data_IF_129608143280
#
_entry.id   IF_129608143280
#
_cell.length_a   1.000
_cell.length_b   1.000
_cell.length_c   1.000
_cell.angle_alpha   90.00
_cell.angle_beta   90.00
_cell.angle_gamma   90.00
#
_symmetry.space_group_name_H-M   'P 1'
#
loop_
_entity.id
_entity.type
_entity.pdbx_description
1 polymer ?
#
# COMPACT_ATOMS: atom_id res chain seq x y z
N UNK A 1 -35.65 -31.58 -39.99
CA UNK A 1 -35.30 -32.80 -40.34
C UNK A 1 -33.70 -32.88 -40.31
N UNK A 2 -33.35 -33.87 -38.97
CA UNK A 2 -32.41 -34.01 -38.27
C UNK A 2 -30.84 -34.60 -39.03
N UNK A 3 -30.33 -35.03 -38.02
CA UNK A 3 -28.76 -35.82 -38.26
C UNK A 3 -27.56 -35.19 -38.78
N UNK A 4 -26.36 -34.65 -38.90
CA UNK A 4 -25.71 -35.60 -37.69
C UNK A 4 -24.25 -35.21 -36.74
N UNK A 5 -24.01 -35.10 -35.87
CA UNK A 5 -22.55 -35.42 -35.17
C UNK A 5 -21.69 -36.64 -35.59
N UNK A 6 -20.32 -35.99 -35.77
CA UNK A 6 -19.37 -37.17 -35.63
C UNK A 6 -18.07 -36.52 -34.99
N UNK A 7 -17.85 -36.96 -33.70
CA UNK A 7 -16.68 -36.94 -32.65
C UNK A 7 -15.69 -37.37 -33.47
N UNK A 8 -14.46 -37.77 -33.67
CA UNK A 8 -13.26 -38.82 -33.49
C UNK A 8 -12.47 -37.93 -32.87
N UNK A 9 -12.25 -38.86 -31.41
CA UNK A 9 -10.86 -39.00 -30.63
C UNK A 9 -10.14 -39.95 -30.92
N UNK A 10 -8.95 -39.77 -30.78
CA UNK A 10 -7.70 -40.65 -31.09
C UNK A 10 -7.06 -40.91 -29.84
N UNK A 11 -7.35 -42.26 -29.12
CA UNK A 11 -6.62 -42.70 -28.57
C UNK A 11 -5.39 -43.46 -28.47
N UNK A 12 -4.12 -43.78 -27.85
CA UNK A 12 -3.31 -45.07 -28.04
C UNK A 12 -2.03 -44.84 -28.11
N UNK A 13 -0.82 -44.94 -27.51
CA UNK A 13 -0.55 -45.76 -26.27
C UNK A 13 0.72 -46.20 -25.99
N UNK A 14 1.46 -46.06 -25.18
CA UNK A 14 2.69 -46.90 -24.31
C UNK A 14 4.34 -46.74 -24.95
N UNK A 15 5.02 -46.83 -25.05
CA UNK A 15 5.53 -47.64 -23.19
C UNK A 15 7.57 -47.49 -22.71
N UNK A 16 7.46 -47.55 -21.65
CA UNK A 16 8.60 -47.93 -21.05
C UNK A 16 10.65 -47.12 -21.44
N UNK A 17 10.72 -46.33 -20.37
CA UNK A 17 12.70 -46.96 -20.00
C UNK A 17 13.07 -46.68 -18.87
N UNK A 18 13.00 -47.86 -18.42
CA UNK A 18 14.24 -48.09 -16.91
C UNK A 18 15.17 -47.84 -17.29
N UNK A 19 16.02 -47.22 -16.04
CA UNK A 19 17.14 -46.99 -16.04
C UNK A 19 17.71 -46.79 -14.43
N UNK A 20 17.50 -48.05 -13.64
CA UNK A 20 18.90 -47.98 -12.25
C UNK A 20 19.70 -48.29 -12.36
N UNK A 21 21.01 -47.71 -12.14
CA UNK A 21 22.37 -48.35 -11.70
C UNK A 21 22.60 -47.44 -10.34
N UNK A 22 23.43 -48.34 -8.94
CA UNK A 22 23.57 -47.75 -7.93
C UNK A 22 25.21 -48.22 -7.92
N UNK A 23 25.68 -47.45 -6.71
CA UNK A 23 27.03 -47.11 -6.03
C UNK A 23 27.16 -46.39 -4.83
N UNK A 24 26.56 -46.50 -3.42
CA UNK A 24 27.45 -47.08 -2.44
C UNK A 24 28.73 -46.31 -2.20
N UNK A 25 28.78 -45.61 -1.36
CA UNK A 25 29.69 -45.32 -0.44
C UNK A 25 29.91 -44.43 1.13
N UNK A 26 30.21 -45.62 2.06
CA UNK A 26 29.91 -45.43 3.26
C UNK A 26 31.86 -45.32 3.91
N UNK A 27 32.21 -44.32 4.42
CA UNK A 27 33.10 -44.90 5.42
C UNK A 27 32.93 -43.38 6.04
N UNK A 28 32.63 -43.42 7.75
CA UNK A 28 33.39 -43.35 8.98
C UNK A 28 34.73 -43.30 9.60
N UNK A 29 35.21 -42.55 10.00
CA UNK A 29 36.01 -42.93 11.30
C UNK A 29 36.77 -41.56 11.88
N UNK A 30 35.99 -41.15 12.71
CA UNK A 30 36.71 -41.31 14.43
C UNK A 30 38.12 -40.37 14.61
N UNK A 31 37.88 -39.64 15.90
CA UNK A 31 38.92 -39.16 16.84
C UNK A 31 38.39 -37.83 17.07
N UNK A 32 38.28 -37.83 18.70
CA UNK A 32 38.35 -37.20 19.65
C UNK A 32 39.18 -37.72 20.36
N UNK A 33 40.25 -37.11 21.15
CA UNK A 33 39.12 -36.62 22.48
C UNK A 33 40.14 -35.49 23.36
N UNK A 34 39.73 -34.71 23.88
CA UNK A 34 39.51 -34.17 25.67
C UNK A 34 40.58 -33.42 26.55
N UNK A 35 39.91 -31.96 27.10
CA UNK A 35 40.03 -31.86 28.14
C UNK A 35 41.37 -30.39 28.00
N UNK A 36 41.13 -29.65 29.13
CA UNK A 36 40.84 -28.71 30.14
C UNK A 36 40.71 -27.90 30.82
N UNK A 37 39.95 -27.08 31.42
CA UNK A 37 40.06 -25.53 32.17
C UNK A 37 40.48 -25.62 33.55
N UNK A 38 41.20 -25.08 34.50
CA UNK A 38 40.81 -23.63 34.17
C UNK A 38 41.85 -22.67 34.84
N UNK A 39 41.84 -21.48 34.97
CA UNK A 39 42.01 -20.56 36.38
C UNK A 39 41.87 -19.09 36.13
N UNK A 40 40.82 -18.20 36.64
CA UNK A 40 41.03 -16.95 37.00
C UNK A 40 41.74 -16.67 38.80
N UNK A 41 42.68 -15.72 39.36
CA UNK A 41 42.35 -14.68 39.81
C UNK A 41 41.78 -13.46 39.52
N UNK A 42 40.95 -12.16 39.36
CA UNK A 42 40.83 -11.16 40.33
C UNK A 42 42.26 -10.37 40.88
N UNK A 43 42.39 -9.02 40.38
CA UNK A 43 43.13 -7.61 40.34
C UNK A 43 41.85 -6.68 40.15
N UNK A 44 41.92 -5.34 41.24
CA UNK A 44 41.11 -4.39 41.02
C UNK A 44 41.30 -3.45 40.18
N UNK A 45 40.27 -2.86 39.79
CA UNK A 45 39.98 -1.60 38.53
C UNK A 45 39.24 -0.63 39.17
N UNK A 46 40.05 0.37 39.29
CA UNK A 46 39.91 1.57 40.76
C UNK A 46 38.40 2.43 40.03
N UNK A 47 37.42 2.81 40.46
CA UNK A 47 36.92 3.84 40.39
C UNK A 47 37.30 5.16 40.01
N UNK A 48 37.07 5.18 38.95
CA UNK A 48 37.43 7.25 38.57
C UNK A 48 36.51 8.00 38.75
N UNK A 49 36.59 9.13 38.77
CA UNK A 49 35.44 9.99 39.53
C UNK A 49 34.58 10.54 38.56
N UNK A 50 33.27 11.15 38.42
CA UNK A 50 32.24 11.81 37.75
C UNK A 50 33.15 13.29 37.62
N UNK A 51 32.62 13.85 36.30
CA UNK A 51 33.33 14.65 36.04
C UNK A 51 32.19 16.27 36.32
N UNK A 52 31.69 17.59 36.79
CA UNK A 52 31.04 17.88 37.17
C UNK A 52 30.26 18.24 36.33
N UNK A 53 28.76 18.57 36.74
CA UNK A 53 27.98 19.31 35.86
C UNK A 53 28.03 20.76 35.74
N UNK A 54 27.79 21.00 34.22
CA UNK A 54 27.86 22.88 34.23
C UNK A 54 26.73 23.10 34.12
N UNK A 55 25.98 23.93 34.49
CA UNK A 55 24.80 24.54 34.87
C UNK A 55 23.96 24.97 33.53
N UNK A 56 22.87 24.16 33.38
CA UNK A 56 22.12 24.49 32.43
C UNK A 56 21.17 25.31 32.95
N UNK A 57 21.05 26.83 32.42
CA UNK A 57 19.69 27.77 32.52
C UNK A 57 18.31 27.63 32.53
N UNK A 58 17.18 28.05 33.29
CA UNK A 58 15.88 27.89 32.66
C UNK A 58 15.31 28.51 31.76
N UNK A 59 14.91 28.05 30.87
CA UNK A 59 13.68 28.53 29.57
C UNK A 59 14.17 28.20 28.24
N UNK A 60 12.97 27.31 27.60
CA UNK A 60 12.65 27.41 26.54
C UNK A 60 11.12 27.18 26.87
N UNK A 61 10.29 27.42 26.96
CA UNK A 61 8.57 27.12 26.65
C UNK A 61 8.34 27.02 24.96
N UNK A 62 8.45 25.57 24.71
CA UNK A 62 7.60 25.57 23.63
C UNK A 62 7.68 25.33 22.29
N UNK A 63 9.26 24.61 22.22
CA UNK A 63 9.04 24.08 20.42
C UNK A 63 8.01 22.75 20.55
N UNK A 64 6.83 23.07 19.80
CA UNK A 64 6.26 22.05 19.40
C UNK A 64 8.58 20.93 18.19
N UNK A 65 8.65 20.00 18.98
CA UNK A 65 9.22 19.27 18.03
C UNK A 65 8.85 18.87 16.70
N UNK A 66 9.48 18.52 15.92
CA UNK A 66 9.28 17.91 14.42
C UNK A 66 8.37 16.28 15.05
N UNK A 67 6.99 16.21 13.72
CA UNK A 67 7.01 14.75 14.07
C UNK A 67 7.71 13.99 14.49
N UNK A 68 7.78 12.99 15.05
CA UNK A 68 8.47 11.75 15.36
C UNK A 68 7.76 10.62 14.34
N UNK A 69 8.23 9.59 13.54
CA UNK A 69 8.06 8.38 13.18
C UNK A 69 6.97 7.53 13.89
N UNK A 70 6.06 7.17 13.80
CA UNK A 70 5.78 6.59 14.73
C UNK A 70 4.82 5.01 14.75
N UNK A 71 4.99 5.02 13.18
CA UNK A 71 4.91 3.65 12.62
C UNK A 71 4.96 3.84 11.26
N UNK A 72 6.01 2.22 10.59
CA UNK A 72 5.93 2.31 9.27
C UNK A 72 6.19 1.04 8.86
N UNK A 73 5.48 0.85 7.44
CA UNK A 73 6.11 -0.62 6.64
C UNK A 73 7.12 -0.18 5.32
N UNK A 74 8.55 -0.89 5.65
CA UNK A 74 9.57 -0.68 4.78
C UNK A 74 9.57 -2.04 3.67
N UNK A 75 8.14 -2.82 3.75
CA UNK A 75 8.22 -3.66 2.72
C UNK A 75 9.84 -4.64 2.73
N UNK A 76 10.25 -5.02 3.50
CA UNK A 76 11.20 -5.65 3.66
C UNK A 76 10.68 -7.31 3.24
N UNK A 77 10.92 -8.25 2.82
CA UNK A 77 11.03 -9.56 2.37
C UNK A 77 11.23 -10.37 1.07
N UNK A 78 10.89 -11.88 1.31
CA UNK A 78 11.41 -12.60 0.15
C UNK A 78 10.72 -12.28 -0.87
N UNK A 79 11.03 -12.14 -2.50
CA UNK A 79 10.43 -11.87 -3.54
C UNK A 79 9.20 -13.16 -3.80
N UNK A 80 7.92 -12.37 -4.20
CA UNK A 80 6.25 -13.03 -4.31
C UNK A 80 6.02 -13.23 -2.52
N UNK A 81 6.55 -13.01 -1.62
CA UNK A 81 6.05 -12.53 -0.53
C UNK A 81 5.15 -11.62 -0.31
N UNK A 82 3.66 -12.27 -0.09
CA UNK A 82 2.41 -11.10 0.57
C UNK A 82 3.13 -9.98 1.51
N UNK A 83 2.42 -8.75 1.76
CA UNK A 83 2.85 -7.78 2.49
C UNK A 83 2.56 -8.09 3.70
N UNK A 84 3.20 -7.44 4.69
CA UNK A 84 2.73 -8.17 6.49
C UNK A 84 1.34 -8.90 6.54
N UNK A 85 0.31 -9.68 6.93
CA UNK A 85 -0.64 -9.99 7.16
C UNK A 85 -0.93 -9.35 8.60
N UNK A 86 -0.26 -9.44 9.30
CA UNK A 86 -1.04 -8.16 10.91
C UNK A 86 -1.27 -7.19 10.44
N UNK A 87 -0.46 -6.22 9.00
CA UNK A 87 -1.00 -4.87 8.64
C UNK A 87 -2.20 -5.10 7.74
N UNK A 88 -1.64 -5.41 6.61
CA UNK A 88 -2.55 -4.93 5.36
C UNK A 88 -3.10 -6.70 5.47
N UNK A 89 -4.21 -5.83 5.05
CA UNK A 89 -5.49 -7.17 4.81
C UNK A 89 -5.76 -7.04 3.10
N UNK A 90 -6.35 -8.01 2.19
CA UNK A 90 -6.64 -7.61 0.66
C UNK A 90 -8.50 -7.26 1.11
N UNK A 91 -8.34 -6.32 0.28
CA UNK A 91 -10.27 -5.78 -0.16
C UNK A 91 -10.61 -6.25 -1.11
N UNK A 92 -10.89 -7.83 -1.04
CA UNK A 92 -10.96 -8.29 -2.44
C UNK A 92 -12.68 -8.04 -2.92
N UNK A 93 -13.12 -7.21 -4.35
CA UNK A 93 -13.93 -7.44 -4.42
C UNK A 93 -13.98 -7.05 -6.13
N UNK A 94 -14.92 -7.25 -6.88
CA UNK A 94 -15.32 -6.72 -8.15
C UNK A 94 -16.23 -6.11 -9.05
N UNK A 95 -16.98 -5.61 -7.60
CA UNK A 95 -18.41 -4.81 -8.14
C UNK A 95 -17.97 -2.91 -8.14
N UNK A 96 -16.94 -2.47 -8.88
CA UNK A 96 -16.33 -1.85 -9.43
C UNK A 96 -15.86 -0.48 -8.28
N UNK A 97 -16.26 -0.78 -7.18
CA UNK A 97 -15.77 0.21 -6.18
C UNK A 97 -16.40 1.70 -5.77
N UNK A 98 -17.85 1.32 -6.56
CA UNK A 98 -18.68 3.07 -6.54
C UNK A 98 -18.48 3.63 -7.72
N UNK A 99 -17.27 3.57 -8.34
CA UNK A 99 -17.04 4.45 -9.11
C UNK A 99 -16.73 4.21 -10.83
N UNK A 100 -17.34 3.14 -10.83
CA UNK A 100 -17.67 2.08 -12.30
C UNK A 100 -16.43 1.49 -12.69
N UNK A 101 -15.43 0.87 -12.18
CA UNK A 101 -14.16 0.42 -12.29
C UNK A 101 -14.08 -0.73 -12.80
N UNK A 102 -13.42 -1.19 -13.55
CA UNK A 102 -13.15 -2.42 -14.20
C UNK A 102 -11.97 -3.62 -13.76
N UNK A 103 -11.65 -3.11 -12.50
CA UNK A 103 -10.86 -4.40 -12.11
C UNK A 103 -11.83 -5.35 -11.17
N UNK A 104 -10.97 -6.47 -10.82
CA UNK A 104 -11.35 -7.45 -9.82
C UNK A 104 -10.34 -7.09 -8.82
N UNK A 105 -10.55 -6.64 -7.35
CA UNK A 105 -9.27 -6.81 -6.46
C UNK A 105 -9.47 -7.83 -6.02
N UNK A 106 -8.17 -8.68 -5.75
CA UNK A 106 -8.05 -10.00 -5.97
C UNK A 106 -7.36 -10.32 -4.34
N UNK A 107 -7.03 -11.32 -3.56
CA UNK A 107 -6.00 -11.89 -2.29
C UNK A 107 -5.11 -12.69 -2.76
N UNK A 108 -4.53 -12.60 -4.69
CA UNK A 108 -3.84 -13.17 -5.29
C UNK A 108 -2.48 -12.72 -4.77
N UNK A 109 -1.55 -13.26 -4.90
CA UNK A 109 0.04 -12.26 -4.69
C UNK A 109 0.55 -12.00 -6.17
N UNK A 110 -0.35 -12.96 -7.21
CA UNK A 110 0.07 -12.09 -8.39
C UNK A 110 -0.12 -10.54 -8.47
N UNK A 111 -1.37 -10.04 -7.94
CA UNK A 111 -1.60 -8.73 -8.00
C UNK A 111 -0.90 -7.97 -6.20
N UNK A 112 -0.71 -8.58 -5.61
CA UNK A 112 0.19 -7.86 -4.31
C UNK A 112 0.94 -8.78 -4.13
N UNK A 113 2.58 -8.31 -4.10
CA UNK A 113 3.66 -9.07 -3.45
C UNK A 113 5.03 -7.83 -3.31
N UNK A 114 5.82 -8.77 -2.25
CA UNK A 114 6.91 -7.78 -2.20
C UNK A 114 8.00 -8.36 -3.44
N UNK A 115 8.53 -7.47 -3.95
CA UNK A 115 9.71 -7.81 -4.88
C UNK A 115 11.52 -8.47 -4.56
N UNK A 116 11.47 -8.23 -3.23
CA UNK A 116 12.57 -9.11 -2.65
C UNK A 116 13.98 -7.97 -2.16
N UNK A 117 13.39 -7.19 -2.94
CA UNK A 117 14.34 -5.56 -3.08
C UNK A 117 13.63 -4.07 -1.65
N UNK A 118 12.81 -4.71 -1.12
CA UNK A 118 12.43 -3.59 -0.18
C UNK A 118 11.49 -2.69 -0.83
N UNK A 119 10.41 -3.07 -1.99
CA UNK A 119 9.12 -3.02 -2.18
C UNK A 119 8.08 -3.75 -2.54
N UNK A 120 7.03 -3.02 -2.13
CA UNK A 120 5.67 -4.02 -2.57
C UNK A 120 5.09 -3.21 -3.83
N UNK A 121 4.61 -4.52 -4.37
CA UNK A 121 4.09 -4.51 -6.26
C UNK A 121 2.99 -4.34 -6.14
N UNK A 122 1.88 -3.68 -6.49
CA UNK A 122 0.69 -3.86 -6.58
C UNK A 122 0.66 -4.14 -7.99
N UNK A 123 0.08 -4.74 -8.82
CA UNK A 123 0.31 -5.60 -10.34
C UNK A 123 -1.14 -5.57 -10.48
N UNK A 124 -1.43 -4.38 -11.83
CA UNK A 124 -2.95 -5.24 -12.43
C UNK A 124 -2.38 -5.50 -13.55
N UNK A 125 -3.29 -6.50 -14.12
CA UNK A 125 -3.26 -7.73 -15.07
C UNK A 125 -4.45 -7.82 -16.02
N UNK A 126 -4.27 -8.09 -17.28
CA UNK A 126 -5.20 -8.21 -18.38
C UNK A 126 -5.26 -9.72 -17.60
N UNK A 127 -6.84 -10.00 -17.95
CA UNK A 127 -7.34 -11.13 -16.84
C UNK A 127 -9.03 -11.20 -17.80
N UNK A 128 -8.78 -11.67 -18.93
CA UNK A 128 -10.45 -11.94 -19.29
C UNK A 128 -11.15 -12.90 -19.03
N UNK A 129 -12.64 -12.17 -18.76
CA UNK A 129 -13.58 -13.36 -18.61
C UNK A 129 -13.25 -13.67 -16.75
N UNK A 130 -12.28 -13.16 -15.70
CA UNK A 130 -12.10 -13.64 -14.39
C UNK A 130 -12.99 -13.03 -13.79
N UNK A 131 -13.81 -14.54 -12.87
CA UNK A 131 -14.41 -14.23 -12.11
C UNK A 131 -14.07 -13.48 -10.19
N UNK A 132 -14.53 -12.61 -10.14
CA UNK A 132 -14.26 -12.14 -9.09
C UNK A 132 -14.71 -12.91 -7.70
N UNK A 133 -14.37 -12.44 -6.12
CA UNK A 133 -14.82 -13.15 -5.33
C UNK A 133 -16.32 -13.09 -4.99
N UNK A 134 -17.07 -11.86 -4.92
CA UNK A 134 -18.30 -11.40 -4.99
C UNK A 134 -19.31 -11.95 -6.23
N UNK A 135 -18.27 -12.64 -7.22
CA UNK A 135 -19.80 -13.34 -8.87
C UNK A 135 -19.27 -12.37 -9.44
N UNK A 136 -18.86 -11.03 -9.61
CA UNK A 136 -18.97 -10.51 -10.87
C UNK A 136 -17.99 -11.04 -11.98
N UNK A 137 -18.22 -10.33 -13.11
CA UNK A 137 -16.83 -10.99 -14.24
C UNK A 137 -16.07 -9.74 -14.77
N UNK A 138 -14.90 -9.78 -14.36
CA UNK A 138 -13.89 -8.25 -15.31
C UNK A 138 -12.90 -8.95 -16.23
N UNK A 139 -12.42 -7.78 -16.79
CA UNK A 139 -11.59 -8.19 -17.38
C UNK A 139 -9.95 -8.06 -17.32
N UNK A 140 -10.16 -7.81 -15.78
CA UNK A 140 -8.45 -7.42 -15.28
C UNK A 140 -8.67 -7.58 -13.92
N UNK A 141 -7.47 -7.56 -13.26
CA UNK A 141 -7.21 -7.88 -12.28
C UNK A 141 -6.14 -7.06 -11.46
N UNK A 142 -6.28 -6.93 -10.24
CA UNK A 142 -5.17 -5.93 -9.22
C UNK A 142 -5.58 -6.00 -7.42
N UNK A 143 -4.96 -5.62 -6.96
CA UNK A 143 -4.88 -5.05 -5.30
C UNK A 143 -5.49 -4.36 -4.96
N UNK A 144 -6.22 -4.03 -3.52
CA UNK A 144 -6.52 -2.79 -2.88
C UNK A 144 -6.60 -3.56 -1.39
N UNK A 145 -4.89 -3.12 -0.74
CA UNK A 145 -4.65 -2.66 0.54
C UNK A 145 -5.30 -2.30 1.91
N UNK A 146 -5.41 -2.71 2.76
CA UNK A 146 -6.35 -2.08 3.66
C UNK A 146 -5.61 -2.50 5.19
N UNK A 147 -6.14 -1.50 5.69
CA UNK A 147 -5.29 -1.74 7.39
C UNK A 147 -6.57 -1.40 8.39
N UNK A 148 -7.90 -1.82 7.87
CA UNK A 148 -8.66 -1.68 8.77
C UNK A 148 -8.86 -2.18 9.89
N UNK A 149 -8.35 -3.54 9.69
CA UNK A 149 -8.56 -4.59 10.99
C UNK A 149 -7.31 -4.18 12.01
N UNK A 150 -6.38 -3.80 11.60
CA UNK A 150 -4.94 -3.35 12.02
C UNK A 150 -4.75 -2.51 12.86
N UNK A 151 -4.61 -1.59 11.80
CA UNK A 151 -4.01 -0.24 12.40
C UNK A 151 -4.99 1.02 11.78
N UNK A 152 -5.12 2.19 12.67
CA UNK A 152 -5.62 3.18 12.20
C UNK A 152 -5.04 4.42 13.03
N UNK A 153 -5.28 5.47 12.27
CA UNK A 153 -3.83 6.93 12.99
C UNK A 153 -5.67 7.79 13.58
N UNK A 154 -5.34 9.10 14.10
CA UNK A 154 -5.97 10.75 14.14
C UNK A 154 -4.76 11.26 14.07
N UNK A 155 -4.88 12.70 13.22
CA UNK A 155 -3.80 12.76 12.92
C UNK A 155 -2.62 12.43 12.42
N UNK A 156 -1.72 13.61 12.45
CA UNK A 156 -0.24 13.47 12.00
C UNK A 156 -0.03 13.53 10.59
N UNK A 157 1.71 12.95 9.99
CA UNK A 157 1.75 12.95 8.75
C UNK A 157 1.43 11.49 8.19
N UNK A 158 0.42 11.21 7.23
CA UNK A 158 0.57 9.98 6.27
C UNK A 158 1.63 9.98 5.09
N UNK A 159 2.65 9.33 4.81
CA UNK A 159 3.68 9.03 4.11
C UNK A 159 3.54 7.81 3.19
N UNK A 160 3.40 8.04 2.11
CA UNK A 160 3.81 6.84 0.91
C UNK A 160 4.96 7.38 -0.13
N UNK A 161 6.16 6.54 -0.46
CA UNK A 161 7.21 6.85 -1.04
C UNK A 161 6.81 5.58 -2.36
N UNK A 162 6.52 6.33 -3.57
CA UNK A 162 5.97 4.95 -4.27
C UNK A 162 6.14 5.85 -5.88
N UNK A 163 6.38 4.64 -6.63
CA UNK A 163 6.26 4.91 -7.94
C UNK A 163 5.29 4.64 -8.81
N UNK A 164 4.50 5.49 -9.21
CA UNK A 164 2.90 5.29 -9.92
C UNK A 164 3.00 4.67 -11.76
N UNK A 165 2.17 3.83 -11.95
CA UNK A 165 1.85 3.65 -13.53
C UNK A 165 1.74 4.63 -14.37
N UNK A 166 2.57 4.57 -15.49
CA UNK A 166 2.66 5.27 -17.14
C UNK A 166 1.37 5.02 -17.78
N UNK A 167 0.69 4.11 -17.47
CA UNK A 167 -1.02 3.97 -18.61
C UNK A 167 -1.89 4.48 -18.11
N UNK A 168 -2.15 4.89 -19.67
CA UNK A 168 -3.67 5.19 -19.88
C UNK A 168 -4.62 4.24 -19.15
N UNK A 169 -5.52 5.26 -18.31
CA UNK A 169 -6.67 4.20 -17.54
C UNK A 169 -6.34 3.70 -16.50
N UNK A 170 -4.64 3.69 -15.95
CA UNK A 170 -4.61 3.36 -14.50
C UNK A 170 -5.48 4.52 -13.28
N UNK A 171 -5.34 3.87 -12.51
CA UNK A 171 -5.99 4.99 -11.65
C UNK A 171 -5.38 4.29 -9.85
N UNK A 172 -4.00 4.54 -9.41
CA UNK A 172 -3.71 3.96 -8.45
C UNK A 172 -3.96 5.31 -7.21
N UNK A 173 -3.77 4.63 -5.77
CA UNK A 173 -4.58 5.76 -4.82
C UNK A 173 -3.55 4.65 -3.73
N UNK A 174 -3.21 6.12 -2.62
CA UNK A 174 -3.10 5.92 -1.34
C UNK A 174 -4.00 7.09 -0.57
N UNK A 175 -4.69 6.58 0.75
CA UNK A 175 -5.59 6.89 0.79
C UNK A 175 -6.49 6.37 2.40
N UNK A 176 -7.06 7.08 3.16
CA UNK A 176 -7.22 6.64 4.64
C UNK A 176 -8.93 6.92 4.15
N UNK A 177 -10.10 6.21 5.42
CA UNK A 177 -10.93 5.85 5.53
C UNK A 177 -11.56 5.92 6.63
N UNK A 178 -12.68 6.76 7.56
CA UNK A 178 -12.97 6.69 8.77
C UNK A 178 -12.86 5.30 9.16
N UNK A 179 -12.76 4.69 10.41
CA UNK A 179 -12.90 3.39 11.20
C UNK A 179 -14.36 3.48 11.58
N UNK A 180 -15.00 4.50 11.65
CA UNK A 180 -16.66 3.86 12.02
C UNK A 180 -17.96 4.06 10.51
N UNK A 181 -16.68 3.42 9.92
CA UNK A 181 -17.57 3.45 8.40
C UNK A 181 -18.67 2.58 8.20
N UNK A 182 -18.16 1.35 8.64
CA UNK A 182 -19.14 0.22 8.61
C UNK A 182 -20.60 0.93 9.82
N UNK A 183 -20.51 1.48 10.46
CA UNK A 183 -21.57 1.94 11.40
C UNK A 183 -22.36 3.39 10.74
N UNK A 184 -21.98 4.31 10.41
CA UNK A 184 -22.48 5.40 9.34
C UNK A 184 -21.84 5.57 8.22
N UNK A 185 -21.61 4.86 7.62
CA UNK A 185 -21.54 4.32 6.57
C UNK A 185 -20.50 5.64 5.21
N UNK A 186 -20.71 5.89 4.31
CA UNK A 186 -19.54 6.98 3.54
C UNK A 186 -21.14 7.63 2.88
N UNK A 187 -20.20 8.83 3.01
CA UNK A 187 -19.68 10.09 3.38
C UNK A 187 -19.52 10.28 4.41
N UNK A 188 -20.53 10.17 5.69
CA UNK A 188 -20.40 10.00 7.38
C UNK A 188 -18.77 9.95 7.85
N UNK A 189 -18.19 8.47 7.23
CA UNK A 189 -17.24 8.11 7.69
C UNK A 189 -15.69 9.19 7.40
N UNK A 190 -15.78 9.88 6.33
CA UNK A 190 -14.80 11.22 5.78
C UNK A 190 -13.99 9.75 5.42
N UNK A 191 -13.23 10.60 4.30
CA UNK A 191 -11.99 9.82 3.30
C UNK A 191 -10.97 10.96 3.07
N UNK A 192 -9.86 10.84 2.98
CA UNK A 192 -8.60 11.72 2.83
C UNK A 192 -7.89 10.62 1.44
N UNK A 193 -7.74 11.75 0.94
CA UNK A 193 -7.18 10.97 -0.36
C UNK A 193 -5.87 11.96 -0.66
N UNK A 194 -4.93 10.86 -0.03
CA UNK A 194 -2.95 11.46 0.26
C UNK A 194 -2.35 11.70 -1.17
N UNK A 195 -2.72 10.81 -2.45
CA UNK A 195 -2.35 10.88 -3.66
C UNK A 195 -3.83 9.92 -4.33
N UNK A 196 -4.11 10.73 -5.37
CA UNK A 196 -4.82 9.99 -6.62
C UNK A 196 -3.82 10.33 -8.02
N UNK A 197 -3.73 9.53 -8.68
CA UNK A 197 -3.09 9.74 -10.05
C UNK A 197 -3.92 9.30 -11.34
N UNK A 198 -3.99 9.52 -12.42
CA UNK A 198 -4.45 8.78 -13.36
C UNK A 198 -3.86 9.04 -14.81
N UNK A 199 -3.43 7.85 -14.69
CA UNK A 199 -2.19 7.91 -16.33
C UNK A 199 -2.17 8.73 -17.68
N UNK A 200 -3.87 9.13 -18.01
CA UNK A 200 -4.15 10.13 -18.81
C UNK A 200 -3.58 11.33 -18.46
N UNK A 201 -3.32 12.12 -17.35
CA UNK A 201 -2.85 13.20 -16.66
C UNK A 201 -1.06 13.05 -16.25
N UNK A 202 -0.32 12.72 -16.83
CA UNK A 202 1.07 11.61 -16.22
C UNK A 202 1.86 12.35 -15.66
N UNK A 203 1.98 14.02 -15.67
CA UNK A 203 2.07 14.87 -14.52
C UNK A 203 1.46 15.63 -13.07
N UNK A 204 -0.14 14.94 -13.05
CA UNK A 204 -1.02 15.89 -12.14
C UNK A 204 -1.01 14.50 -10.78
N UNK A 205 -1.03 15.00 -10.05
CA UNK A 205 -1.48 14.97 -8.80
C UNK A 205 -2.26 15.23 -8.34
N UNK A 206 -3.78 14.17 -7.57
CA UNK A 206 -4.78 14.67 -6.89
C UNK A 206 -4.58 14.85 -5.70
N UNK A 207 -5.09 15.23 -4.62
CA UNK A 207 -5.54 15.02 -3.43
C UNK A 207 -6.77 15.63 -2.90
N UNK A 208 -7.81 15.04 -2.52
CA UNK A 208 -9.30 15.32 -2.01
C UNK A 208 -9.58 15.29 -0.43
N UNK A 209 -10.53 15.42 -0.37
CA UNK A 209 -11.62 15.03 0.74
C UNK A 209 -12.69 15.04 0.87
N UNK A 210 -13.20 13.86 1.27
CA UNK A 210 -14.85 13.47 0.94
C UNK A 210 -15.53 13.96 2.46
N UNK A 211 -16.70 14.45 2.37
CA UNK A 211 -17.61 14.25 4.10
C UNK A 211 -18.99 14.63 3.57
N UNK A 212 -19.59 14.43 5.06
CA UNK A 212 -21.03 14.62 4.82
C UNK A 212 -21.29 15.78 4.68
N UNK A 213 -22.45 16.55 3.93
CA UNK A 213 -23.81 17.75 4.32
C UNK A 213 -23.99 17.37 5.54
N UNK A 214 -24.72 18.23 6.03
CA UNK A 214 -25.80 18.20 7.09
C UNK A 214 -26.96 17.27 6.96
N UNK A 215 -27.14 17.47 5.53
CA UNK A 215 -28.18 16.40 5.15
C UNK A 215 -27.80 14.90 4.65
N UNK A 216 -26.40 14.68 5.03
CA UNK A 216 -26.02 13.60 4.77
C UNK A 216 -25.38 12.83 3.36
N UNK A 217 -25.74 14.14 2.70
CA UNK A 217 -25.17 13.63 0.76
C UNK A 217 -23.43 14.20 0.62
N UNK A 218 -22.78 13.76 0.08
CA UNK A 218 -21.24 14.00 -0.48
C UNK A 218 -20.95 15.33 -0.15
N UNK A 219 -20.25 16.12 0.18
CA UNK A 219 -19.19 17.25 -0.22
C UNK A 219 -17.86 16.80 -0.35
N UNK A 220 -17.21 17.56 -1.19
CA UNK A 220 -16.00 17.61 -1.84
C UNK A 220 -14.87 18.59 -2.20
N UNK A 221 -13.95 18.13 -1.38
CA UNK A 221 -12.48 19.04 -1.84
C UNK A 221 -11.83 18.45 -2.65
N UNK A 222 -11.44 19.37 -3.63
CA UNK A 222 -10.26 18.76 -4.83
C UNK A 222 -9.33 19.20 -4.84
N UNK A 223 -8.08 19.07 -5.00
CA UNK A 223 -6.74 19.59 -4.88
C UNK A 223 -6.07 19.36 -6.58
N UNK A 224 -5.49 19.88 -7.81
CA UNK A 224 -4.79 19.29 -8.24
C UNK A 224 -3.26 20.19 -8.08
N UNK A 225 -1.77 19.46 -8.38
CA UNK A 225 -0.82 19.77 -8.73
C UNK A 225 0.26 19.09 -9.69
N UNK A 226 0.55 20.24 -10.72
CA UNK A 226 1.80 19.71 -11.59
C UNK A 226 2.76 19.62 -11.39
N UNK A 227 3.59 18.07 -11.29
CA UNK A 227 5.03 18.09 -11.35
C UNK A 227 5.84 18.60 -12.01
N UNK A 228 5.49 18.83 -13.05
CA UNK A 228 5.99 19.62 -14.08
C UNK A 228 6.89 18.20 -15.28
N UNK A 229 6.50 16.64 -14.34
CA UNK A 229 7.68 15.84 -15.39
C UNK A 229 6.62 14.05 -15.10
N UNK A 230 6.77 13.63 -15.49
CA UNK A 230 5.62 12.64 -15.54
C UNK A 230 5.85 11.59 -13.78
N UNK A 231 5.19 11.60 -13.47
CA UNK A 231 5.38 10.75 -11.91
C UNK A 231 5.64 9.44 -12.01
N UNK A 232 5.24 9.04 -13.19
CA UNK A 232 6.09 7.69 -13.47
C UNK A 232 7.42 7.07 -13.57
N UNK A 233 7.93 8.49 -14.16
CA UNK A 233 9.63 8.37 -14.75
C UNK A 233 10.79 8.06 -13.07
N UNK A 234 10.00 7.95 -11.59
CA UNK A 234 10.60 7.55 -10.73
C UNK A 234 9.72 7.81 -9.60
N UNK A 235 10.20 7.26 -8.60
CA UNK A 235 9.82 7.45 -7.13
C UNK A 235 9.78 8.76 -6.48
N UNK A 236 8.65 8.96 -6.25
CA UNK A 236 7.94 10.11 -5.25
C UNK A 236 7.13 10.08 -3.93
N UNK A 237 8.01 10.89 -3.12
CA UNK A 237 7.05 10.92 -2.01
C UNK A 237 6.08 11.74 -1.90
N UNK A 238 4.37 11.52 -1.46
CA UNK A 238 3.10 12.03 -1.39
C UNK A 238 3.11 11.52 0.02
N UNK A 239 2.65 12.58 0.52
CA UNK A 239 2.25 13.08 2.02
C UNK A 239 0.75 13.93 2.09
N UNK A 240 0.51 13.74 3.15
CA UNK A 240 -0.24 14.83 4.08
C UNK A 240 -0.15 14.93 5.48
N UNK A 241 -0.16 16.21 5.55
CA UNK A 241 0.08 16.72 6.99
C UNK A 241 -1.30 16.76 7.54
N UNK A 242 -2.16 16.22 8.51
CA UNK A 242 -3.38 16.19 9.16
C UNK A 242 -3.28 16.53 10.35
N UNK A 243 -4.21 17.73 10.96
CA UNK A 243 -4.55 18.30 11.82
C UNK A 243 -5.89 18.50 12.21
N UNK A 244 -6.13 19.53 13.82
CA UNK A 244 -7.33 19.23 14.50
C UNK A 244 -7.74 20.82 13.19
N UNK A 245 -7.23 21.53 12.59
CA UNK A 245 -7.32 22.71 12.31
C UNK A 245 -7.78 22.44 10.14
N UNK A 246 -7.07 21.45 9.88
CA UNK A 246 -7.34 21.22 8.19
C UNK A 246 -5.92 20.23 8.29
N UNK A 247 -5.66 20.15 6.46
CA UNK A 247 -4.82 19.64 6.69
C UNK A 247 -3.61 20.15 4.96
N UNK A 248 -2.98 19.92 4.70
CA UNK A 248 -1.93 20.36 3.86
C UNK A 248 -0.85 18.66 3.10
N UNK A 249 -1.13 18.97 1.52
CA UNK A 249 -0.03 17.78 1.07
C UNK A 249 0.80 18.54 0.57
N UNK A 250 1.89 17.17 0.17
CA UNK A 250 3.23 17.71 -0.28
C UNK A 250 3.36 16.49 -1.37
N UNK A 251 4.53 16.83 -2.29
CA UNK A 251 5.02 16.25 -3.03
C UNK A 251 6.44 16.24 -2.64
N UNK A 252 7.51 15.57 -2.59
CA UNK A 252 8.89 15.44 -2.44
C UNK A 252 9.11 16.54 -1.16
N UNK A 253 8.56 16.39 -0.09
CA UNK A 253 9.07 17.03 1.05
C UNK A 253 8.40 18.65 0.88
N UNK A 254 7.30 19.03 -0.03
CA UNK A 254 7.08 20.61 -0.77
C UNK A 254 5.41 20.10 -0.98
N UNK A 255 5.16 21.68 -0.12
CA UNK A 255 3.83 21.41 0.11
C UNK A 255 2.73 22.21 -1.17
N UNK A 256 1.80 21.67 -1.76
CA UNK A 256 1.10 22.54 -2.90
C UNK A 256 -0.42 22.58 -2.47
N UNK A 257 -0.85 21.75 -1.74
CA UNK A 257 -2.04 22.66 -2.12
C UNK A 257 -2.92 21.60 -0.36
N UNK A 258 -3.89 22.42 0.26
CA UNK A 258 -4.62 22.10 1.53
C UNK A 258 -6.05 22.32 1.53
N UNK A 259 -6.54 22.09 2.72
CA UNK A 259 -7.98 22.60 2.99
C UNK A 259 -8.20 22.66 4.90
N UNK A 260 -7.95 23.84 4.87
CA UNK A 260 -8.49 24.27 6.41
C UNK A 260 -9.91 23.88 6.81
N UNK A 261 -9.92 22.86 8.19
CA UNK A 261 -11.06 22.95 8.49
C UNK A 261 -12.70 24.07 8.35
N UNK A 262 -12.21 25.17 8.62
CA UNK A 262 -12.91 26.66 8.23
C UNK A 262 -13.65 26.50 6.45
N UNK A 263 -12.60 26.30 5.99
CA UNK A 263 -13.20 25.79 4.77
C UNK A 263 -13.87 25.31 4.36
N UNK A 264 -13.62 23.19 4.97
CA UNK A 264 -14.24 22.46 4.78
C UNK A 264 -15.84 22.39 5.76
N UNK A 265 -15.82 23.42 6.46
CA UNK A 265 -16.99 23.18 7.39
C UNK A 265 -17.97 24.94 6.29
N UNK A 266 -17.69 25.29 5.58
CA UNK A 266 -18.56 26.09 4.35
C UNK A 266 -19.53 25.06 3.77
N UNK A 267 -18.96 23.84 3.77
CA UNK A 267 -19.74 22.87 2.43
C UNK A 267 -20.54 21.65 3.62
N UNK A 268 -20.26 21.33 4.50
CA UNK A 268 -21.03 20.30 5.54
C UNK A 268 -20.07 20.23 6.86
N UNK A 269 -20.56 18.92 7.13
CA UNK A 269 -20.13 19.01 8.43
C UNK A 269 -18.20 18.23 8.68
N UNK A 270 -17.50 18.62 9.65
CA UNK A 270 -16.28 18.30 9.24
C UNK A 270 -16.18 16.64 10.26
N UNK A 271 -15.76 15.70 9.43
CA UNK A 271 -15.83 14.12 9.66
C UNK A 271 -13.90 13.66 9.89
N UNK A 272 -13.24 14.34 9.77
CA UNK A 272 -12.05 14.21 10.33
C UNK A 272 -11.16 14.33 11.69
N UNK A 273 -12.06 14.52 12.67
CA UNK A 273 -11.79 14.30 14.17
C UNK A 273 -11.56 12.92 14.72
N UNK A 274 -11.12 11.57 14.21
CA UNK A 274 -11.76 10.80 14.66
C UNK A 274 -10.11 9.72 13.89
N UNK A 275 -10.01 8.38 14.51
CA UNK A 275 -9.25 7.40 13.53
C UNK A 275 -9.52 7.13 12.30
N UNK A 276 -8.74 7.07 11.44
CA UNK A 276 -8.81 6.96 9.86
C UNK A 276 -7.42 5.65 9.69
N UNK A 277 -8.12 4.22 8.89
CA UNK A 277 -7.31 3.65 8.61
C UNK A 277 -6.68 3.80 7.24
N UNK A 278 -5.79 3.12 6.70
CA UNK A 278 -4.83 3.32 5.10
C UNK A 278 -5.63 2.17 4.16
N UNK A 279 -5.58 3.09 2.90
CA UNK A 279 -5.49 1.75 2.13
C UNK A 279 -4.72 2.14 0.62
N UNK A 280 -4.40 1.29 -0.05
CA UNK A 280 -3.36 1.54 -1.35
C UNK A 280 -3.90 0.07 -2.29
N UNK A 281 -4.31 1.40 -2.93
CA UNK A 281 -4.72 0.50 -4.52
C UNK A 281 -3.92 0.81 -5.98
N UNK A 282 -4.13 -0.25 -6.67
CA UNK A 282 -4.16 0.25 -8.38
C UNK A 282 -5.98 -0.06 -9.06
N UNK A 283 -6.59 0.94 -9.12
CA UNK A 283 -7.69 0.87 -9.67
C UNK A 283 -7.46 0.80 -11.42
N UNK A 284 -7.98 0.46 -12.29
CA UNK A 284 -8.16 0.23 -13.44
C UNK A 284 -9.60 0.83 -14.39
N UNK A 285 -9.83 2.01 -14.70
CA UNK A 285 -10.77 2.93 -16.04
C UNK A 285 -11.52 3.06 -14.70
N UNK A 286 -12.99 3.22 -14.50
CA UNK A 286 -13.81 3.87 -13.99
C UNK A 286 -13.76 5.30 -14.20
N UNK A 287 -14.52 6.28 -13.29
CA UNK A 287 -15.03 7.71 -13.46
C UNK A 287 -13.92 8.82 -13.56
N UNK A 288 -13.01 8.24 -12.91
CA UNK A 288 -11.99 9.07 -12.81
C UNK A 288 -10.32 8.63 -13.46
N UNK A 289 -10.37 7.22 -13.34
CA UNK A 289 -9.72 7.05 -14.35
C UNK A 289 -9.44 6.72 -16.24
N UNK A 290 -11.05 6.67 -16.52
CA UNK A 290 -11.34 7.22 -17.71
C UNK A 290 -11.28 5.71 -18.71
N UNK A 291 -11.40 5.74 -19.66
CA UNK A 291 -11.83 4.39 -20.79
C UNK A 291 -9.98 4.17 -20.53
N UNK A 292 -10.04 2.96 -20.73
CA UNK A 292 -8.48 1.85 -20.92
C UNK A 292 -8.43 1.64 -22.38
N UNK A 293 -7.85 2.18 -22.87
CA UNK A 293 -7.99 1.65 -24.70
C UNK A 293 -7.23 0.32 -24.97
N UNK A 294 -7.46 -0.23 -26.05
CA UNK A 294 -6.79 -1.44 -26.28
C UNK A 294 -5.38 -1.55 -26.10
N UNK A 295 -4.89 -0.69 -26.55
CA UNK A 295 -3.38 -1.06 -26.84
C UNK A 295 -2.53 -0.70 -25.02
N UNK A 296 -3.14 -0.18 -24.59
CA UNK A 296 -2.61 -0.21 -23.19
C UNK A 296 -2.13 -1.25 -22.21
N UNK A 297 -0.81 -1.03 -22.33
CA UNK A 297 0.26 -1.83 -21.67
C UNK A 297 -0.03 -3.13 -20.92
N UNK A 298 -0.43 -4.02 -20.46
CA UNK A 298 -0.46 -4.83 -19.02
C UNK A 298 0.97 -6.08 -19.04
N UNK A 299 1.31 -5.95 -17.92
CA UNK A 299 0.65 -5.43 -16.90
C UNK A 299 1.48 -4.15 -16.41
N UNK A 300 0.83 -3.42 -15.51
CA UNK A 300 0.83 -2.08 -15.08
C UNK A 300 0.94 -2.45 -13.27
N UNK A 301 2.32 -1.50 -12.81
CA UNK A 301 2.65 -1.83 -11.57
C UNK A 301 2.21 -0.15 -10.46
N UNK A 302 2.17 0.01 -9.70
CA UNK A 302 2.19 0.55 -8.66
C UNK A 302 3.48 0.02 -7.48
N UNK A 303 4.99 0.82 -7.83
CA UNK A 303 5.67 -0.04 -6.87
C UNK A 303 5.80 1.02 -5.17
N UNK A 304 5.48 0.56 -4.42
CA UNK A 304 5.91 1.40 -3.22
C UNK A 304 7.07 0.84 -2.63
N UNK A 305 7.82 2.02 -2.45
CA UNK A 305 9.12 1.81 -1.67
C UNK A 305 8.56 1.63 0.04
N UNK A 306 8.18 2.87 0.35
CA UNK A 306 7.55 2.62 2.49
C UNK A 306 6.15 3.41 2.01
N UNK A 307 5.52 2.79 3.98
CA UNK A 307 4.52 3.93 4.40
C UNK A 307 5.03 4.36 5.42
N UNK A 308 5.05 5.60 5.39
CA UNK A 308 5.29 5.99 6.92
C UNK A 308 4.10 6.87 7.66
N UNK A 309 4.34 6.83 8.77
CA UNK A 309 3.59 7.72 9.89
C UNK A 309 4.12 8.98 10.93
N UNK A 310 3.80 9.96 11.05
CA UNK A 310 4.50 10.53 11.96
C UNK A 310 3.48 11.28 12.49
N UNK A 311 3.93 11.33 14.12
CA UNK A 311 2.98 11.89 15.13
C UNK A 311 3.79 12.97 15.77
#
# INVERSE_FOLDING_TARGET
>A
MARRVRLRARRSLAALGLGATVLAGCSACSGAPDAADPADPSGPAASSPAAPASPVSPGEEGAVGAPGLVWSDEFDGEAGAPPDPAVWQPDAFGHGGGNNELQCYTDDPTNASLDGQGHLVVSALSAPDHTCADGTVRDYTSARLTTESSLSWQYGRLEVRAQVPAGVGTWPAFWAMGTDRAEVGWPRSGEIDVMEHVGRSPTLVTGSIHGPTEAGTRWQVTREHDAGAPLSDGFHTYAVDWGPDGLEWELDGRPWGGVSRAEAEQLGLWAFDKPFYLLLNLAIGGDLGGPVPPETPFPQYLVVDHVRVYQ
#
